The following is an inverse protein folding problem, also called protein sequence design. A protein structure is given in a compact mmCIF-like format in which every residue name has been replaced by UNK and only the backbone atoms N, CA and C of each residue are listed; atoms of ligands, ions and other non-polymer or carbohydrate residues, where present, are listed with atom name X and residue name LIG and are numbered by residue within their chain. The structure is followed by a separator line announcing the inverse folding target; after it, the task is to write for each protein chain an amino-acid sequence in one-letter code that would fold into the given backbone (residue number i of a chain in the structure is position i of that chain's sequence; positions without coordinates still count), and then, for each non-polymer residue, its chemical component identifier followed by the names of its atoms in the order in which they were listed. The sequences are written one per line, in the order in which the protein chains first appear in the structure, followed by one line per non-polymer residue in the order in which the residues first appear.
data_IF_510020691720
#
_entry.id   IF_510020691720
#
_cell.length_a   1.000
_cell.length_b   1.000
_cell.length_c   1.000
_cell.angle_alpha   90.00
_cell.angle_beta   90.00
_cell.angle_gamma   90.00
#
_symmetry.space_group_name_H-M   'P 1'
#
loop_
_entity.id
_entity.type
_entity.pdbx_description
1 polymer ?
#
# COMPACT_ATOMS: atom_id res chain seq x y z
N UNK A 1 17.12 -5.94 -15.94
CA UNK A 1 16.68 -6.48 -14.59
C UNK A 1 17.25 -6.11 -13.31
N UNK A 2 18.16 -4.95 -13.13
CA UNK A 2 18.53 -4.28 -12.16
C UNK A 2 17.28 -3.33 -10.93
N UNK A 3 16.96 -2.97 -11.53
CA UNK A 3 15.07 -1.68 -10.82
C UNK A 3 14.80 -2.49 -9.98
N UNK A 4 14.10 -4.04 -9.93
CA UNK A 4 13.50 -4.61 -9.26
C UNK A 4 14.28 -5.40 -7.88
N UNK A 5 15.42 -5.29 -8.37
CA UNK A 5 16.10 -5.99 -7.30
C UNK A 5 16.57 -5.36 -6.06
N UNK A 6 16.43 -3.77 -6.44
CA UNK A 6 17.05 -2.36 -5.72
C UNK A 6 15.15 -2.19 -5.30
N UNK A 7 14.63 -2.25 -5.47
CA UNK A 7 13.22 -2.20 -4.94
C UNK A 7 12.95 -3.17 -3.32
N UNK A 8 13.04 -4.42 -4.14
CA UNK A 8 12.60 -5.62 -3.30
C UNK A 8 13.76 -5.71 -1.77
N UNK A 9 15.13 -4.91 -2.19
CA UNK A 9 16.03 -4.72 -1.23
C UNK A 9 15.89 -3.38 -0.34
N UNK A 10 15.53 -1.96 -1.03
CA UNK A 10 15.10 -0.97 -0.28
C UNK A 10 13.86 -1.68 0.54
N UNK A 11 12.70 -2.59 0.61
CA UNK A 11 11.91 -2.63 1.08
C UNK A 11 12.00 -4.04 2.36
N UNK A 12 12.76 -4.42 2.35
CA UNK A 12 13.51 -5.33 3.10
C UNK A 12 14.26 -4.51 4.70
N UNK A 13 14.86 -3.50 4.06
CA UNK A 13 15.68 -2.55 4.70
C UNK A 13 15.02 -1.71 5.60
N UNK A 14 13.54 -1.27 5.14
CA UNK A 14 13.07 0.02 5.53
C UNK A 14 11.75 -0.34 6.14
N UNK A 15 11.19 -1.05 5.50
CA UNK A 15 9.61 -1.54 5.33
C UNK A 15 9.23 -2.84 5.90
N UNK A 16 9.78 -3.91 5.33
CA UNK A 16 9.58 -5.25 5.42
C UNK A 16 11.07 -6.02 6.20
N UNK A 17 11.81 -5.52 7.85
CA UNK A 17 12.97 -6.50 7.71
C UNK A 17 12.67 -8.09 7.43
N UNK A 18 13.89 -8.49 7.04
CA UNK A 18 13.83 -10.17 7.02
C UNK A 18 12.99 -10.71 5.61
N UNK A 19 12.32 -9.92 4.64
CA UNK A 19 11.96 -9.82 3.31
C UNK A 19 12.60 -11.08 2.79
N UNK A 20 13.96 -10.71 2.36
CA UNK A 20 14.74 -11.29 1.43
C UNK A 20 15.55 -12.13 2.13
N UNK A 21 15.43 -12.51 3.35
CA UNK A 21 15.86 -14.32 4.13
C UNK A 21 14.66 -14.90 3.53
N UNK A 22 13.22 -14.27 4.29
CA UNK A 22 12.90 -15.43 3.81
C UNK A 22 12.03 -16.03 2.37
N UNK A 23 12.65 -14.65 1.51
CA UNK A 23 12.24 -14.91 0.20
C UNK A 23 13.73 -16.21 0.02
N UNK A 24 14.63 -16.18 0.21
CA UNK A 24 16.02 -17.19 -0.31
C UNK A 24 15.32 -18.36 0.80
N UNK A 25 15.12 -18.66 2.03
CA UNK A 25 14.62 -19.48 2.83
C UNK A 25 13.45 -20.14 2.06
N UNK A 26 12.64 -19.61 1.47
CA UNK A 26 11.85 -20.13 0.78
C UNK A 26 11.88 -20.98 -0.50
N UNK A 27 12.64 -20.50 -1.05
CA UNK A 27 13.51 -20.52 -2.68
C UNK A 27 14.29 -22.02 -2.48
N UNK A 28 15.28 -21.79 -1.64
CA UNK A 28 16.30 -22.91 -1.21
C UNK A 28 15.33 -24.23 -1.08
N UNK A 29 14.27 -24.09 0.04
CA UNK A 29 13.50 -25.37 -0.13
C UNK A 29 12.14 -25.81 -0.93
N UNK A 30 12.27 -24.86 -1.42
CA UNK A 30 10.91 -24.93 -2.74
C UNK A 30 10.05 -24.46 -2.48
N UNK A 31 9.58 -23.98 -1.32
CA UNK A 31 8.45 -24.09 -0.71
C UNK A 31 7.81 -22.71 -1.56
N UNK A 32 6.86 -23.79 -2.55
CA UNK A 32 5.85 -22.58 -3.40
C UNK A 32 4.90 -21.41 -2.68
N UNK A 33 4.34 -21.98 -1.64
CA UNK A 33 3.27 -21.25 -0.47
C UNK A 33 4.38 -20.06 0.20
N UNK A 34 5.64 -20.45 0.64
CA UNK A 34 6.43 -19.55 1.40
C UNK A 34 6.77 -18.32 0.71
N UNK A 35 7.08 -18.70 -1.19
CA UNK A 35 7.28 -17.43 -1.86
C UNK A 35 6.38 -16.98 -1.72
N UNK A 36 5.11 -17.38 -3.07
CA UNK A 36 3.66 -17.26 -2.59
C UNK A 36 3.86 -15.97 -1.73
N UNK A 37 3.56 -16.29 -0.39
CA UNK A 37 3.34 -15.32 1.43
C UNK A 37 4.84 -14.51 0.85
N UNK A 38 6.29 -14.44 0.49
CA UNK A 38 6.99 -13.27 0.85
C UNK A 38 6.54 -12.32 -0.45
N UNK A 39 6.04 -12.89 -1.48
CA UNK A 39 5.72 -11.73 -2.63
C UNK A 39 4.67 -11.15 -2.10
N UNK A 40 3.54 -11.56 -1.46
CA UNK A 40 2.56 -10.88 -1.05
C UNK A 40 3.10 -9.86 0.15
N UNK A 41 3.58 -10.08 0.89
CA UNK A 41 4.29 -9.44 1.84
C UNK A 41 5.07 -8.10 1.43
N UNK A 42 5.55 -8.42 0.45
CA UNK A 42 6.76 -7.12 -0.58
C UNK A 42 5.43 -6.32 -1.38
N UNK A 43 4.24 -6.91 -1.56
CA UNK A 43 3.48 -6.15 -2.32
C UNK A 43 2.62 -4.95 -1.02
N UNK A 44 2.41 -5.29 -0.48
CA UNK A 44 1.80 -4.54 1.15
C UNK A 44 2.63 -3.73 1.97
N UNK A 45 4.24 -4.03 1.63
CA UNK A 45 4.86 -3.42 2.01
C UNK A 45 5.39 -2.21 1.55
N UNK A 46 4.79 -2.31 -0.20
CA UNK A 46 4.97 -1.30 -1.14
C UNK A 46 4.04 -0.42 -0.91
N UNK A 47 2.72 -1.43 -0.61
CA UNK A 47 1.53 -0.14 -0.51
C UNK A 47 1.72 0.46 0.87
N UNK A 48 2.14 -0.16 2.02
CA UNK A 48 2.52 0.70 2.99
C UNK A 48 3.22 2.15 2.86
N UNK A 49 4.14 1.27 1.92
CA UNK A 49 4.88 2.82 1.49
C UNK A 49 4.71 4.11 0.61
N UNK A 50 3.58 3.17 -0.53
CA UNK A 50 2.99 4.27 -1.36
C UNK A 50 2.62 5.21 -0.22
N UNK A 51 1.12 4.21 0.35
CA UNK A 51 0.36 5.38 1.50
C UNK A 51 1.13 6.13 2.47
N UNK A 52 2.11 5.78 2.95
CA UNK A 52 3.19 7.19 3.44
C UNK A 52 3.46 8.09 2.52
N UNK A 53 3.55 8.27 1.26
CA UNK A 53 4.15 8.94 0.14
C UNK A 53 3.09 10.04 -0.63
N UNK A 54 1.78 9.14 -0.39
CA UNK A 54 0.64 10.18 0.07
C UNK A 54 0.25 11.23 0.93
N UNK A 55 0.34 10.64 2.28
CA UNK A 55 0.75 11.44 3.28
C UNK A 55 1.16 12.44 3.47
N UNK A 56 2.87 12.26 2.60
CA UNK A 56 3.63 13.66 2.63
C UNK A 56 3.37 14.73 2.02
N UNK A 57 2.58 14.28 0.40
CA UNK A 57 2.23 14.62 -0.70
C UNK A 57 0.54 15.33 -0.69
N UNK A 58 0.16 15.11 1.25
CA UNK A 58 -1.72 15.66 0.85
C UNK A 58 -1.59 17.30 0.49
N UNK A 59 -0.45 18.52 0.55
CA UNK A 59 -0.77 19.54 -0.12
C UNK A 59 -0.60 19.77 -1.47
N UNK A 60 0.27 18.45 -2.42
CA UNK A 60 0.28 18.59 -3.71
C UNK A 60 -0.55 17.26 -3.93
N UNK A 61 -2.09 17.99 -4.55
CA UNK A 61 -2.85 17.26 -4.91
C UNK A 61 -2.92 15.85 -6.27
N UNK A 62 -2.35 16.34 -7.09
CA UNK A 62 -1.58 15.78 -8.40
C UNK A 62 -0.77 14.31 -8.01
N UNK A 63 0.34 15.21 -7.30
CA UNK A 63 1.33 13.92 -6.83
C UNK A 63 0.79 12.92 -6.00
N UNK A 64 0.04 13.11 -4.75
CA UNK A 64 -0.73 12.31 -3.63
C UNK A 64 -1.86 11.48 -4.34
N UNK A 65 -2.61 11.97 -5.67
CA UNK A 65 -3.60 11.34 -6.73
C UNK A 65 -2.93 10.16 -7.15
N UNK A 66 -1.95 10.29 -7.89
CA UNK A 66 -0.71 9.47 -8.52
C UNK A 66 -0.62 8.33 -7.67
N UNK A 67 0.34 8.97 -6.56
CA UNK A 67 0.54 7.55 -5.65
C UNK A 67 -0.48 6.95 -5.08
N UNK A 68 -1.77 7.60 -4.57
CA UNK A 68 -2.97 6.80 -4.27
C UNK A 68 -3.89 5.46 -5.48
N UNK A 69 -2.92 6.10 -7.00
CA UNK A 69 -3.50 5.17 -7.82
C UNK A 69 -2.55 4.15 -8.01
N UNK A 70 -1.40 4.12 -7.84
CA UNK A 70 -0.40 3.18 -7.12
C UNK A 70 -0.78 2.46 -6.28
N UNK A 71 -1.42 2.81 -5.04
CA UNK A 71 -1.95 2.32 -4.02
C UNK A 71 -3.33 1.45 -4.48
N UNK A 72 -3.79 1.49 -4.99
CA UNK A 72 -5.16 0.78 -5.59
C UNK A 72 -5.02 -0.43 -6.50
N UNK A 73 -3.94 0.03 -7.13
CA UNK A 73 -3.28 -1.03 -7.96
C UNK A 73 -2.73 -2.20 -7.09
N UNK A 74 -1.80 -1.87 -6.43
CA UNK A 74 -1.19 -2.92 -5.42
C UNK A 74 -1.99 -3.33 -4.59
N UNK A 75 -3.14 -3.18 -4.18
CA UNK A 75 -4.29 -3.28 -3.10
C UNK A 75 -4.42 -4.41 -4.29
N UNK A 76 -5.10 -4.08 -5.45
CA UNK A 76 -5.61 -5.49 -6.50
C UNK A 76 -5.02 -6.71 -6.54
N UNK A 77 -3.93 -6.31 -6.90
CA UNK A 77 -2.49 -7.29 -6.57
C UNK A 77 -3.20 -8.64 -5.45
N UNK A 78 -3.54 -7.85 -4.42
CA UNK A 78 -3.88 -9.11 -3.21
C UNK A 78 -5.06 -9.17 -3.11
N UNK A 79 -6.15 -9.02 -4.11
CA UNK A 79 -7.83 -9.57 -4.22
C UNK A 79 -8.15 -11.16 -3.40
N UNK A 80 -7.15 -11.89 -4.28
CA UNK A 80 -7.46 -13.45 -4.00
C UNK A 80 -7.30 -13.80 -2.78
N UNK A 81 -6.39 -13.00 -1.84
CA UNK A 81 -5.76 -13.53 -0.28
C UNK A 81 -6.45 -13.02 0.37
N UNK A 82 -6.82 -11.82 0.51
CA UNK A 82 -7.86 -10.99 1.40
C UNK A 82 -9.05 -11.64 1.78
N UNK A 83 -9.93 -11.65 0.59
CA UNK A 83 -11.26 -13.00 0.41
C UNK A 83 -11.98 -11.40 1.25
N UNK A 84 -13.27 -11.72 0.36
CA UNK A 84 -14.36 -10.63 0.12
C UNK A 84 -14.59 -9.28 1.63
N UNK A 85 -14.71 -9.84 2.26
CA UNK A 85 -14.73 -8.79 3.69
C UNK A 85 -13.80 -7.58 3.60
N UNK A 86 -12.41 -8.36 3.74
CA UNK A 86 -11.63 -7.42 3.81
C UNK A 86 -11.15 -6.71 2.36
N UNK A 87 -11.15 -7.22 1.12
CA UNK A 87 -11.34 -6.54 0.17
C UNK A 87 -12.05 -5.44 0.25
N UNK A 88 -13.57 -5.70 0.75
CA UNK A 88 -14.90 -4.25 0.68
C UNK A 88 -14.31 -3.53 1.13
N UNK A 89 -13.69 -3.80 2.33
CA UNK A 89 -13.05 -2.94 3.37
C UNK A 89 -11.98 -1.77 3.23
N UNK A 90 -11.04 -2.94 2.43
CA UNK A 90 -9.68 -1.82 1.72
C UNK A 90 -10.41 -1.08 0.78
N UNK A 91 -11.07 -1.78 -0.29
CA UNK A 91 -11.77 -0.90 -1.03
C UNK A 91 -12.46 0.57 -0.69
N UNK A 92 -13.60 0.48 0.30
CA UNK A 92 -13.93 1.62 0.78
C UNK A 92 -13.25 2.43 1.67
N UNK A 93 -12.07 1.81 2.20
CA UNK A 93 -10.55 2.62 2.46
C UNK A 93 -9.93 3.14 1.77
N UNK A 94 -9.48 2.85 0.84
CA UNK A 94 -8.84 3.46 -0.88
C UNK A 94 -9.85 4.75 -0.66
N UNK A 95 -11.22 4.53 -1.23
CA UNK A 95 -12.12 5.79 -1.57
C UNK A 95 -11.76 6.88 -0.63
N UNK A 96 -11.82 6.55 0.62
CA UNK A 96 -11.97 7.20 1.85
C UNK A 96 -10.06 7.99 1.64
N UNK A 97 -9.48 7.41 1.60
CA UNK A 97 -8.20 8.11 1.38
C UNK A 97 -8.74 9.01 0.17
N UNK A 98 -8.63 9.14 -1.08
CA UNK A 98 -8.94 9.51 -2.00
C UNK A 98 -9.72 10.69 -1.82
N UNK A 99 -10.63 10.87 -1.09
CA UNK A 99 -11.53 11.79 -0.70
C UNK A 99 -10.77 12.64 0.51
N UNK A 100 -9.97 12.37 1.10
CA UNK A 100 -8.61 13.07 1.91
C UNK A 100 -8.17 14.35 1.28
N UNK A 101 -7.72 13.86 0.23
CA UNK A 101 -6.40 14.56 -0.65
C UNK A 101 -7.03 16.21 -1.00
N UNK A 102 -8.18 16.35 -1.29
CA UNK A 102 -8.95 17.00 -1.50
C UNK A 102 -8.97 17.42 -3.35
N UNK A 103 -9.67 19.09 -3.88
CA UNK A 103 -9.72 19.47 -5.25
C UNK A 103 -9.09 20.69 -4.87
N UNK A 104 -8.71 21.09 -6.30
CA UNK A 104 -8.25 21.91 -6.65
C UNK A 104 -9.64 22.91 -7.07
N UNK A 105 -10.44 22.82 -7.65
CA UNK A 105 -11.42 22.80 -8.36
C UNK A 105 -11.06 23.72 -9.25
N UNK A 106 -12.43 24.25 -10.29
CA UNK A 106 -11.87 24.51 -11.75
C UNK A 106 -11.76 26.12 -11.39
N UNK A 107 -10.80 26.81 -11.51
CA UNK A 107 -10.95 28.42 -11.32
C UNK A 107 -11.00 28.61 -9.83
N UNK A 108 -10.63 27.55 -8.71
CA UNK A 108 -10.98 27.97 -7.37
C UNK A 108 -12.22 27.07 -7.03
N UNK A 109 -13.51 27.38 -8.01
CA UNK A 109 -14.66 27.05 -7.89
C UNK A 109 -14.71 25.23 -7.48
N UNK A 110 -15.45 24.94 -6.55
CA UNK A 110 -15.57 23.93 -5.85
C UNK A 110 -14.04 22.91 -5.56
N UNK A 111 -13.61 24.28 -4.69
CA UNK A 111 -12.30 23.63 -3.80
C UNK A 111 -12.30 22.79 -2.50
N UNK A 112 -12.09 21.94 -2.75
CA UNK A 112 -12.47 21.18 -1.21
C UNK A 112 -10.79 20.81 -0.29
N UNK A 113 -10.46 21.13 0.60
CA UNK A 113 -9.06 20.95 1.42
C UNK A 113 -8.98 19.40 1.45
N UNK A 114 -7.49 19.15 1.74
CA UNK A 114 -7.21 18.34 1.87
C UNK A 114 -7.48 17.98 3.77
N UNK A 115 -7.30 16.86 4.12
CA UNK A 115 -7.95 16.26 5.48
C UNK A 115 -6.90 15.73 5.63
N UNK A 116 -6.17 15.54 6.37
CA UNK A 116 -4.66 14.41 6.89
C UNK A 116 -5.34 13.78 7.89
N UNK A 117 -6.12 14.16 9.00
CA UNK A 117 -6.92 13.06 9.59
C UNK A 117 -7.81 12.23 9.32
N UNK A 118 -8.23 12.45 8.31
CA UNK A 118 -9.30 11.24 7.84
C UNK A 118 -8.37 10.65 6.81
N UNK A 119 -7.22 11.18 6.19
CA UNK A 119 -6.18 10.35 5.55
C UNK A 119 -5.60 9.34 6.79
N UNK A 120 -5.26 9.60 7.72
CA UNK A 120 -4.53 8.89 8.53
C UNK A 120 -5.22 7.56 9.09
N UNK A 121 -6.71 8.26 9.84
CA UNK A 121 -7.77 7.29 9.82
C UNK A 121 -7.92 6.14 8.77
N UNK A 122 -7.93 6.19 7.41
CA UNK A 122 -8.02 5.25 6.40
C UNK A 122 -6.81 4.74 6.41
N UNK A 123 -5.49 5.25 6.38
CA UNK A 123 -4.23 4.70 6.21
C UNK A 123 -4.28 3.48 7.52
N UNK A 124 -4.74 3.90 8.77
CA UNK A 124 -4.57 2.71 9.94
C UNK A 124 -5.42 1.79 9.70
N UNK A 125 -6.77 2.03 9.05
CA UNK A 125 -7.44 0.88 8.67
C UNK A 125 -7.11 0.16 8.02
N UNK A 126 -6.52 0.80 6.62
CA UNK A 126 -5.66 -0.36 5.75
C UNK A 126 -4.58 -1.36 6.47
N UNK A 127 -3.78 -0.49 6.90
CA UNK A 127 -2.18 -1.32 8.03
C UNK A 127 -3.55 -2.25 9.06
N UNK A 128 -4.06 -2.28 9.48
CA UNK A 128 -4.88 -3.57 10.54
C UNK A 128 -5.30 -4.16 9.49
N UNK A 129 -6.24 -4.18 8.38
CA UNK A 129 -6.27 -5.19 7.32
C UNK A 129 -5.38 -5.93 6.97
N UNK A 130 -4.06 -5.34 7.00
CA UNK A 130 -3.17 -5.83 5.71
C UNK A 130 -2.69 -7.08 7.11
N UNK A 131 -2.67 -6.35 8.54
CA UNK A 131 -1.90 -6.42 9.59
C UNK A 131 -2.59 -8.37 9.94
N UNK A 132 -4.15 -8.02 9.88
CA UNK A 132 -4.99 -8.86 10.61
C UNK A 132 -4.36 -10.50 9.05
N UNK A 133 -4.14 -10.34 8.12
CA UNK A 133 -3.86 -10.93 7.25
C UNK A 133 -2.69 -11.54 7.22
N UNK A 134 -1.26 -11.01 7.98
CA UNK A 134 0.00 -11.41 8.23
C UNK A 134 0.54 -11.20 6.92
N UNK A 135 0.04 -9.70 6.22
CA UNK A 135 0.69 -9.79 5.04
C UNK A 135 1.95 -8.50 5.40
N UNK A 136 1.80 -7.95 6.55
CA UNK A 136 2.83 -7.08 7.54
C UNK A 136 3.19 -7.44 8.65
N UNK A 137 4.38 -7.02 9.46
CA UNK A 137 4.81 -7.03 10.72
C UNK A 137 4.54 -6.25 11.96
#
# INVERSE_FOLDING_TARGET
MARNAYAFRHLDREHAPGLMSDLERALKRRDIKGIYLTLQQAVAAELVRCLSAVQENLCHSQDAKHFLMKCSRLFSMLEKDLGKRAWDEGCWTLQGCHKSIGTEGLFGVGCVAADPERFLRHKHTMMGILHSKGLIR
#
